data_IF_017983173425
#
_entry.id   IF_017983173425
#
_cell.length_a   1.000
_cell.length_b   1.000
_cell.length_c   1.000
_cell.angle_alpha   90.00
_cell.angle_beta   90.00
_cell.angle_gamma   90.00
#
_symmetry.space_group_name_H-M   'P 1'
#
loop_
_entity.id
_entity.type
_entity.pdbx_description
1 polymer ?
#
# COMPACT_ATOMS: atom_id res chain seq x y z
N UNK A 1 19.93 5.77 1.69
CA UNK A 1 19.56 4.70 1.71
C UNK A 1 18.83 4.68 2.83
N UNK A 2 17.87 4.44 3.27
CA UNK A 2 17.09 4.22 4.63
C UNK A 2 16.99 2.56 5.52
N UNK A 3 17.25 2.38 6.25
CA UNK A 3 17.16 0.98 6.33
C UNK A 3 16.38 0.93 7.90
N UNK A 4 15.76 -0.04 8.27
CA UNK A 4 14.84 -0.33 9.46
C UNK A 4 14.63 -1.47 9.94
N UNK A 5 13.95 -1.96 11.13
CA UNK A 5 13.48 -2.86 11.86
C UNK A 5 12.21 -3.19 11.97
N UNK A 6 10.89 -3.60 11.17
CA UNK A 6 9.90 -3.65 12.01
C UNK A 6 9.16 -4.18 13.67
N UNK A 7 8.29 -3.36 14.16
CA UNK A 7 8.26 -3.99 15.77
C UNK A 7 7.26 -5.02 15.25
N UNK A 8 6.38 -5.62 14.01
CA UNK A 8 5.94 -6.24 14.17
C UNK A 8 6.80 -7.58 13.76
N UNK A 9 5.77 -8.72 14.59
CA UNK A 9 6.89 -10.33 14.73
C UNK A 9 7.06 -10.77 13.32
N UNK A 10 8.01 -11.57 12.76
CA UNK A 10 8.39 -12.40 12.05
C UNK A 10 7.01 -12.87 11.12
N UNK A 11 7.40 -13.64 12.00
CA UNK A 11 5.90 -14.73 12.15
C UNK A 11 4.56 -14.29 10.81
N UNK A 12 4.18 -13.00 11.78
CA UNK A 12 2.85 -12.64 11.45
C UNK A 12 3.24 -11.97 9.76
N UNK A 13 4.42 -11.66 9.17
CA UNK A 13 5.24 -10.95 8.59
C UNK A 13 5.35 -12.20 7.58
N UNK A 14 6.00 -13.21 7.51
CA UNK A 14 5.67 -14.47 6.39
C UNK A 14 4.29 -15.11 6.37
N UNK A 15 3.32 -14.81 7.40
CA UNK A 15 1.74 -15.38 7.27
C UNK A 15 1.05 -14.28 6.14
N UNK A 16 1.48 -13.03 6.46
CA UNK A 16 0.75 -12.33 5.46
C UNK A 16 1.06 -11.93 3.94
N UNK A 17 2.61 -12.14 3.92
CA UNK A 17 3.44 -11.52 2.76
C UNK A 17 2.55 -12.32 1.48
N UNK A 18 2.75 -13.41 1.45
CA UNK A 18 1.71 -13.86 0.19
C UNK A 18 0.55 -13.20 -0.14
N UNK A 19 0.18 -12.70 0.17
CA UNK A 19 -1.17 -12.55 0.77
C UNK A 19 -1.48 -10.65 0.25
N UNK A 20 -0.03 -10.33 0.73
CA UNK A 20 -0.20 -8.65 0.51
C UNK A 20 0.41 -8.66 -1.08
N UNK A 21 1.02 -9.87 -1.79
CA UNK A 21 1.02 -10.10 -2.97
C UNK A 21 -0.16 -10.21 -4.08
N UNK A 22 -1.53 -10.98 -3.33
CA UNK A 22 -2.29 -10.90 -4.23
C UNK A 22 -3.11 -9.52 -4.06
N UNK A 23 -2.64 -8.99 -3.35
CA UNK A 23 -3.61 -7.83 -2.88
C UNK A 23 -3.05 -6.59 -4.25
N UNK A 24 -1.37 -6.84 -4.07
CA UNK A 24 -0.86 -6.11 -5.11
C UNK A 24 -1.18 -6.99 -6.68
N UNK A 25 -1.16 -7.50 -6.82
CA UNK A 25 -1.82 -8.06 -8.28
C UNK A 25 -3.14 -7.64 -8.55
N UNK A 26 -3.91 -7.37 -7.44
CA UNK A 26 -5.48 -6.39 -8.33
C UNK A 26 -5.31 -5.35 -7.83
N UNK A 27 -4.25 -4.48 -7.20
CA UNK A 27 -4.24 -2.99 -7.14
C UNK A 27 -4.72 -2.24 -8.62
N UNK A 28 -4.16 -2.94 -9.04
CA UNK A 28 -4.50 -1.75 -10.90
C UNK A 28 -6.03 -1.90 -11.58
N UNK A 29 -6.88 -3.13 -10.94
CA UNK A 29 -8.11 -3.19 -10.98
C UNK A 29 -9.06 -1.99 -10.68
N UNK A 30 -8.55 -1.54 -9.28
CA UNK A 30 -8.90 0.36 -8.59
C UNK A 30 -8.20 1.00 -8.89
N UNK A 31 -7.74 0.93 -9.93
CA UNK A 31 -7.29 2.77 -10.98
C UNK A 31 -8.02 3.29 -11.72
N UNK A 32 -8.71 4.00 -11.13
CA UNK A 32 -9.74 5.15 -11.61
C UNK A 32 -9.22 6.46 -11.48
N UNK A 33 -8.09 7.29 -13.09
CA UNK A 33 -7.67 8.24 -12.98
C UNK A 33 -8.79 9.18 -13.53
N UNK A 34 -9.77 8.37 -13.82
CA UNK A 34 -10.94 9.70 -14.76
C UNK A 34 -11.55 10.22 -13.53
N UNK A 35 -11.58 10.10 -12.37
CA UNK A 35 -11.87 10.81 -11.21
C UNK A 35 -11.40 11.84 -10.21
N UNK A 36 -10.19 12.04 -11.17
CA UNK A 36 -9.11 13.16 -10.65
C UNK A 36 -8.93 14.23 -11.91
N UNK A 37 -10.20 14.70 -12.29
CA UNK A 37 -10.18 15.47 -13.67
C UNK A 37 -10.60 16.71 -12.68
N UNK A 38 -9.71 17.81 -13.43
CA UNK A 38 -10.21 19.37 -13.61
C UNK A 38 -11.38 19.11 -14.61
N UNK A 39 -12.66 19.90 -14.99
CA UNK A 39 -13.88 20.08 -15.62
C UNK A 39 -12.95 21.07 -16.70
N UNK A 40 -12.28 20.61 -17.80
CA UNK A 40 -11.91 21.23 -18.84
C UNK A 40 -12.16 20.59 -20.48
N UNK A 41 -13.26 21.89 -20.91
CA UNK A 41 -13.28 21.65 -22.60
C UNK A 41 -11.92 20.98 -23.13
N UNK A 42 -10.90 20.59 -22.53
CA UNK A 42 -9.60 20.71 -23.57
C UNK A 42 -9.48 18.92 -23.51
N UNK A 43 -9.56 18.38 -24.66
CA UNK A 43 -9.62 16.98 -24.70
C UNK A 43 -7.79 16.34 -24.75
N UNK A 44 -7.00 17.21 -25.42
CA UNK A 44 -5.50 17.09 -25.55
C UNK A 44 -4.73 17.13 -24.07
N UNK A 45 -5.16 18.40 -23.34
CA UNK A 45 -4.91 18.06 -22.28
C UNK A 45 -5.38 17.01 -21.13
N UNK A 46 -6.74 16.44 -21.26
CA UNK A 46 -7.33 15.47 -20.23
C UNK A 46 -6.20 13.91 -20.80
N UNK A 47 -6.23 14.06 -21.73
CA UNK A 47 -5.50 12.62 -22.68
C UNK A 47 -3.88 12.28 -21.87
N UNK A 48 -3.76 13.62 -21.77
CA UNK A 48 -2.40 14.08 -21.55
C UNK A 48 -1.89 13.84 -19.86
N UNK A 49 -2.72 14.42 -19.03
CA UNK A 49 -3.25 14.39 -18.21
C UNK A 49 -3.35 12.94 -17.47
N UNK A 50 -3.90 12.06 -18.18
CA UNK A 50 -4.56 10.35 -17.88
C UNK A 50 -2.99 9.76 -18.24
N UNK A 51 -2.62 10.25 -19.28
CA UNK A 51 -1.22 9.59 -19.30
C UNK A 51 -0.33 9.87 -18.22
N UNK A 52 -0.51 11.20 -17.95
CA UNK A 52 0.69 11.57 -16.47
C UNK A 52 0.28 10.86 -15.97
N UNK A 53 -0.62 10.88 -15.33
CA UNK A 53 -0.95 9.61 -13.95
C UNK A 53 -0.69 7.77 -14.16
N UNK A 54 -1.02 7.88 -15.03
CA UNK A 54 -0.96 6.75 -15.76
C UNK A 54 1.14 6.12 -15.63
N UNK A 55 1.58 7.03 -15.99
CA UNK A 55 3.21 6.76 -16.06
C UNK A 55 3.87 6.98 -14.29
N UNK A 56 3.22 7.74 -13.92
CA UNK A 56 3.03 8.19 -12.28
C UNK A 56 3.23 6.54 -11.38
N UNK A 57 2.21 6.02 -11.59
CA UNK A 57 1.76 4.75 -11.04
C UNK A 57 2.15 3.60 -11.33
N UNK A 58 2.69 3.79 -12.24
CA UNK A 58 3.61 2.91 -13.13
C UNK A 58 5.11 2.75 -11.77
N UNK A 59 5.36 3.83 -11.98
CA UNK A 59 6.95 3.92 -10.87
C UNK A 59 6.19 3.65 -9.31
N UNK A 60 5.49 3.97 -8.98
CA UNK A 60 5.36 3.62 -7.54
C UNK A 60 4.43 2.08 -7.72
N UNK A 61 4.08 1.47 -8.51
CA UNK A 61 4.23 0.07 -8.63
C UNK A 61 5.57 -0.98 -8.82
N UNK A 62 6.08 -0.37 -9.22
CA UNK A 62 7.87 -0.91 -10.01
C UNK A 62 8.56 -0.66 -8.23
N UNK A 63 8.70 0.00 -7.69
CA UNK A 63 9.08 0.65 -6.27
C UNK A 63 8.36 -0.40 -5.40
N UNK A 64 6.95 -0.67 -5.49
CA UNK A 64 6.23 -1.27 -4.37
C UNK A 64 6.39 -3.23 -4.45
N UNK A 65 6.65 -3.32 -5.51
CA UNK A 65 7.05 -4.70 -6.44
C UNK A 65 8.62 -5.20 -5.89
N UNK A 66 9.68 -4.27 -6.04
CA UNK A 66 10.67 -4.18 -5.38
C UNK A 66 11.03 -4.28 -3.44
N UNK A 67 9.97 -3.46 -2.84
CA UNK A 67 9.35 -3.80 -1.75
C UNK A 67 9.10 -4.99 -1.34
N UNK A 68 8.10 -5.63 -1.63
CA UNK A 68 7.53 -7.07 -1.73
C UNK A 68 8.32 -8.07 -2.33
N UNK A 69 9.64 -8.03 -3.01
CA UNK A 69 10.24 -8.80 -3.42
C UNK A 69 11.25 -9.17 -2.85
N UNK A 70 11.58 -8.18 -1.80
CA UNK A 70 12.91 -8.10 -0.69
C UNK A 70 12.98 -9.20 -0.17
N UNK A 71 13.92 -9.86 -0.04
CA UNK A 71 13.96 -11.12 0.86
C UNK A 71 14.15 -10.85 2.44
N UNK A 72 14.22 -9.98 2.40
CA UNK A 72 14.83 -9.45 4.00
C UNK A 72 13.11 -8.89 4.66
N UNK A 73 12.26 -8.91 4.14
CA UNK A 73 11.26 -8.02 4.15
C UNK A 73 10.59 -9.44 5.66
N UNK A 74 10.50 -10.42 5.24
CA UNK A 74 10.02 -11.57 5.66
C UNK A 74 10.75 -11.84 7.04
N UNK A 75 11.73 -11.22 7.23
CA UNK A 75 12.63 -11.08 8.38
C UNK A 75 12.39 -9.97 9.15
N UNK A 76 11.46 -9.03 9.14
CA UNK A 76 11.37 -7.61 9.68
C UNK A 76 11.95 -6.77 9.02
N UNK A 77 12.92 -6.94 8.15
CA UNK A 77 13.79 -5.72 7.98
C UNK A 77 13.46 -5.56 6.48
N UNK A 78 13.74 -3.95 6.66
CA UNK A 78 12.91 -2.90 5.22
C UNK A 78 14.45 -2.57 4.95
N UNK A 79 14.77 -2.00 3.79
CA UNK A 79 15.37 -1.14 3.13
C UNK A 79 15.20 -0.51 1.64
N UNK A 80 15.21 0.84 1.40
CA UNK A 80 14.31 1.44 0.46
C UNK A 80 15.98 2.50 -0.07
N UNK A 81 15.58 2.46 -1.25
CA UNK A 81 16.81 3.38 -1.80
C UNK A 81 16.27 5.04 -1.80
N UNK A 82 17.20 5.95 -1.51
CA UNK A 82 16.13 7.33 -1.15
C UNK A 82 15.60 7.71 -2.91
N UNK A 83 16.05 7.38 -4.05
CA UNK A 83 15.35 7.34 -5.18
C UNK A 83 14.23 6.75 -5.28
N UNK A 84 13.69 5.59 -4.76
CA UNK A 84 12.26 5.11 -4.66
C UNK A 84 10.97 5.26 -3.51
N UNK A 85 11.82 6.41 -2.51
CA UNK A 85 11.07 6.86 -1.62
C UNK A 85 9.86 6.90 -1.52
N UNK A 86 9.62 8.40 -2.67
CA UNK A 86 8.34 8.79 -2.76
C UNK A 86 7.14 8.06 -3.60
N UNK A 87 8.00 7.33 -4.66
CA UNK A 87 6.81 6.42 -5.09
C UNK A 87 6.66 5.39 -4.79
N UNK A 88 7.89 4.68 -3.35
CA UNK A 88 7.35 3.57 -2.44
C UNK A 88 5.98 3.88 -1.60
N UNK A 89 6.01 5.50 -0.97
CA UNK A 89 4.92 6.03 -0.24
C UNK A 89 3.59 5.84 -0.74
N UNK A 90 3.51 6.17 -2.27
CA UNK A 90 2.70 6.60 -2.58
C UNK A 90 2.14 4.93 -3.36
N UNK A 91 2.72 3.90 -3.74
CA UNK A 91 2.99 2.53 -3.94
C UNK A 91 1.69 1.66 -2.16
N UNK A 92 2.57 1.87 -1.66
CA UNK A 92 2.21 1.62 -0.16
C UNK A 92 0.72 2.22 0.25
N UNK A 93 0.52 3.18 0.02
CA UNK A 93 -0.65 4.19 0.18
C UNK A 93 -1.98 3.74 -0.97
N UNK A 94 -1.18 3.35 -2.19
CA UNK A 94 -2.85 2.71 -3.11
C UNK A 94 -2.87 1.22 -2.37
N UNK A 95 -2.00 0.44 -1.72
CA UNK A 95 -2.51 -0.90 -1.59
C UNK A 95 -3.12 -0.86 -0.55
N UNK A 96 -2.94 0.17 0.41
CA UNK A 96 -3.65 0.10 1.96
C UNK A 96 -4.84 0.21 1.16
N UNK A 97 -5.20 1.11 0.25
CA UNK A 97 -7.04 1.51 -0.34
C UNK A 97 -7.03 -0.08 -0.88
N UNK A 98 -6.30 -0.57 -2.06
CA UNK A 98 -7.07 -1.59 -2.34
C UNK A 98 -7.18 -2.84 -0.86
N UNK A 99 -6.57 -2.93 -0.05
CA UNK A 99 -6.76 -3.70 0.97
C UNK A 99 -8.27 -3.15 1.82
N UNK A 100 -8.62 -1.61 1.51
CA UNK A 100 -9.74 -1.22 2.27
C UNK A 100 -10.82 -1.43 1.17
N UNK A 101 -11.05 -1.57 0.24
CA UNK A 101 -12.09 -1.45 -0.72
C UNK A 101 -12.50 -2.67 -1.22
N UNK A 102 -11.24 -4.05 -0.45
CA UNK A 102 -11.62 -5.55 -0.68
C UNK A 102 -12.01 -6.29 0.88
N UNK A 103 -10.99 -6.62 1.49
CA UNK A 103 -11.33 -7.14 2.42
C UNK A 103 -11.61 -6.20 3.57
N UNK A 104 -11.46 -5.06 3.95
CA UNK A 104 -11.91 -4.54 4.94
C UNK A 104 -13.08 -3.62 4.03
N UNK A 105 -13.78 -3.73 3.17
CA UNK A 105 -14.70 -2.84 2.93
C UNK A 105 -16.08 -2.65 3.50
N UNK A 106 -16.25 -3.55 4.53
CA UNK A 106 -17.60 -3.66 5.63
C UNK A 106 -16.71 -2.73 7.23
N UNK A 107 -16.08 -1.95 6.91
CA UNK A 107 -15.50 -1.52 8.25
C UNK A 107 -15.30 0.28 8.40
N UNK A 108 -15.56 0.56 8.90
CA UNK A 108 -15.54 2.30 9.01
C UNK A 108 -14.14 2.97 9.19
N UNK A 109 -12.90 3.75 9.12
CA UNK A 109 -11.95 4.15 9.00
C UNK A 109 -11.77 4.26 10.89
N UNK A 110 -13.22 4.78 11.78
CA UNK A 110 -12.76 4.92 13.34
C UNK A 110 -12.68 3.90 13.49
N UNK A 111 -12.69 2.85 12.93
CA UNK A 111 -12.73 0.87 13.59
C UNK A 111 -11.14 0.60 13.28
N UNK A 112 -10.75 0.91 11.98
CA UNK A 112 -8.78 0.66 11.56
C UNK A 112 -8.59 1.77 12.18
N UNK A 113 -8.99 3.13 12.74
CA UNK A 113 -7.69 3.59 13.48
C UNK A 113 -7.68 3.76 15.15
N UNK A 114 -8.78 2.95 15.86
CA UNK A 114 -9.51 3.00 17.12
C UNK A 114 -8.73 1.61 17.48
N UNK A 115 -8.74 0.41 16.65
CA UNK A 115 -7.98 -0.46 16.92
C UNK A 115 -9.27 -1.78 17.69
N UNK A 116 -8.93 -3.09 16.88
CA UNK A 116 -9.27 -4.44 17.72
C UNK A 116 -11.24 -4.97 18.11
N UNK A 117 -11.52 -3.84 18.82
CA UNK A 117 -12.47 -4.48 19.59
C UNK A 117 -13.92 -4.67 18.05
N UNK A 118 -14.29 -4.34 17.71
CA UNK A 118 -15.21 -4.45 16.69
C UNK A 118 -14.67 -5.04 15.13
N UNK A 119 -13.56 -5.65 14.97
CA UNK A 119 -13.47 -6.46 14.02
C UNK A 119 -13.83 -8.02 14.08
N UNK A 120 -14.55 -8.55 13.37
CA UNK A 120 -15.05 -10.15 13.34
C UNK A 120 -13.68 -10.85 13.18
N UNK A 121 -12.71 -10.71 14.01
CA UNK A 121 -11.20 -11.58 13.28
C UNK A 121 -11.61 -13.17 13.22
N UNK A 122 -12.65 -13.19 13.28
CA UNK A 122 -13.00 -14.91 13.15
C UNK A 122 -12.95 -14.83 11.22
N UNK A 123 -13.50 -13.97 10.57
CA UNK A 123 -13.09 -14.02 9.42
C UNK A 123 -11.17 -14.32 9.10
N UNK A 124 -10.91 -15.05 8.35
CA UNK A 124 -9.51 -15.03 7.94
C UNK A 124 -9.05 -14.20 6.51
N UNK A 125 -9.90 -13.83 6.21
CA UNK A 125 -9.61 -12.48 5.11
C UNK A 125 -9.46 -11.63 5.73
N UNK A 126 -10.30 -11.07 6.35
CA UNK A 126 -10.46 -9.71 7.34
C UNK A 126 -9.34 -9.39 8.13
N UNK A 127 -8.92 -10.67 8.78
CA UNK A 127 -7.41 -10.40 9.71
C UNK A 127 -6.21 -10.40 8.92
N UNK A 128 -6.07 -11.44 8.03
CA UNK A 128 -5.10 -11.39 6.73
C UNK A 128 -4.87 -9.68 6.10
N UNK A 129 -6.08 -9.28 5.69
CA UNK A 129 -5.84 -7.65 5.31
C UNK A 129 -6.03 -6.67 5.92
N UNK A 130 -6.26 -7.11 7.33
CA UNK A 130 -5.98 -5.62 8.13
C UNK A 130 -4.58 -6.00 9.12
N UNK A 131 -4.10 -7.20 9.15
CA UNK A 131 -3.05 -7.15 9.20
C UNK A 131 -1.75 -6.67 8.26
N UNK A 132 -2.34 -7.00 6.86
CA UNK A 132 -1.41 -6.50 5.76
C UNK A 132 -1.65 -4.91 5.37
N UNK A 133 -2.73 -4.24 6.09
CA UNK A 133 -2.80 -3.11 6.53
C UNK A 133 -2.02 -2.29 7.31
N UNK A 134 -1.84 -2.85 8.29
CA UNK A 134 -1.30 -2.15 9.33
C UNK A 134 1.01 -2.66 9.37
N UNK A 135 1.24 -3.37 8.91
CA UNK A 135 2.32 -3.73 8.32
C UNK A 135 2.66 -2.51 7.34
N UNK A 136 1.74 -2.45 6.02
CA UNK A 136 2.38 -1.11 5.10
C UNK A 136 1.86 0.57 5.98
N UNK A 137 1.27 0.42 7.09
CA UNK A 137 0.91 1.58 7.68
C UNK A 137 2.45 1.45 8.83
N UNK A 138 2.70 0.58 9.22
CA UNK A 138 4.45 0.66 10.01
C UNK A 138 5.55 1.22 9.30
N UNK A 139 5.42 0.33 8.02
CA UNK A 139 6.53 0.76 7.08
C UNK A 139 6.34 2.16 6.31
N UNK A 140 5.28 2.90 6.61
CA UNK A 140 4.68 4.04 5.58
C UNK A 140 5.49 5.41 6.70
N UNK A 141 4.92 4.67 8.49
CA UNK A 141 5.31 5.93 9.20
C UNK A 141 7.07 5.80 9.68
N UNK A 142 7.29 4.92 9.21
CA UNK A 142 9.19 4.29 9.56
C UNK A 142 9.77 4.78 8.68
N UNK A 143 8.95 5.36 7.25
CA UNK A 143 10.24 6.02 6.09
C UNK A 143 9.83 7.29 6.57
N UNK A 144 8.95 7.77 6.81
CA UNK A 144 8.60 9.09 7.04
C UNK A 144 9.51 9.58 8.45
N UNK A 145 9.72 8.89 9.19
CA UNK A 145 10.49 8.89 10.19
C UNK A 145 12.00 9.32 10.20
N UNK A 146 12.07 8.03 9.14
CA UNK A 146 13.70 8.61 8.72
C UNK A 146 14.51 9.80 7.46
N UNK A 147 13.28 10.23 7.04
CA UNK A 147 13.50 11.05 6.17
C UNK A 147 12.89 13.07 6.92
N UNK A 148 12.15 13.02 8.01
CA UNK A 148 11.91 14.08 8.35
C UNK A 148 13.09 14.78 9.60
#
# INVERSE_FOLDING_TARGET
MIEFSLQIGTRIIRAILPELKKFFVVSPEFEDYTQVFPDQDDVDFNEAWIEGLANDAKSDRSALARFLESPRLQYGRVEVKEEDIDDLLRGITELRFTIRKTSLKNFDDSVLECGMDNLNLKDESVRIGYFGYLLLAEVQEKIICEIA
#
